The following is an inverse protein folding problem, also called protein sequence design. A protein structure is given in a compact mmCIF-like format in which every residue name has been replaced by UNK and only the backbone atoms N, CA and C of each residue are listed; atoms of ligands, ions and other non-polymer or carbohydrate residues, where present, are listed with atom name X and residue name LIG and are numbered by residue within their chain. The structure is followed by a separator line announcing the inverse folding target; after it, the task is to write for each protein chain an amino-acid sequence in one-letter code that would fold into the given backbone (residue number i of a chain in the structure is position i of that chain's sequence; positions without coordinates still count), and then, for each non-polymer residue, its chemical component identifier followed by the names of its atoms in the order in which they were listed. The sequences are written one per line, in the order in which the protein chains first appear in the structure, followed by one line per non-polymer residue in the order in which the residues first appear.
data_IF_408621773645
#
_entry.id   IF_408621773645
#
_cell.length_a   1.000
_cell.length_b   1.000
_cell.length_c   1.000
_cell.angle_alpha   90.00
_cell.angle_beta   90.00
_cell.angle_gamma   90.00
#
_symmetry.space_group_name_H-M   'P 1'
#
loop_
_entity.id
_entity.type
_entity.pdbx_description
1 polymer ?
#
# COMPACT_ATOMS: atom_id res chain seq x y z
N UNK A 1 -5.19 -17.96 -13.72
CA UNK A 1 -6.39 -16.87 -13.76
C UNK A 1 -6.12 -15.94 -14.48
N UNK A 2 -4.85 -15.07 -14.81
CA UNK A 2 -4.76 -14.43 -15.87
C UNK A 2 -4.21 -14.46 -17.13
N UNK A 3 -4.00 -15.48 -17.32
CA UNK A 3 -3.67 -16.37 -18.55
C UNK A 3 -5.20 -16.97 -19.68
N UNK A 4 -6.01 -17.16 -18.29
CA UNK A 4 -7.36 -17.74 -19.40
C UNK A 4 -8.47 -16.33 -19.37
N UNK A 5 -8.75 -16.15 -20.75
CA UNK A 5 -9.27 -14.89 -21.33
C UNK A 5 -10.37 -14.92 -21.07
N UNK A 6 -11.27 -15.71 -20.46
CA UNK A 6 -13.10 -15.76 -20.09
C UNK A 6 -12.28 -14.95 -18.50
N UNK A 7 -11.50 -15.27 -17.74
CA UNK A 7 -11.62 -14.47 -16.48
C UNK A 7 -11.52 -13.86 -16.14
N UNK A 8 -10.18 -13.13 -17.49
CA UNK A 8 -10.21 -11.68 -17.75
C UNK A 8 -11.07 -10.77 -18.00
N UNK A 9 -12.34 -11.43 -18.64
CA UNK A 9 -12.82 -10.45 -18.87
C UNK A 9 -14.41 -10.35 -17.80
N UNK A 10 -14.87 -11.51 -17.39
CA UNK A 10 -15.77 -11.46 -16.21
C UNK A 10 -15.00 -10.76 -15.16
N UNK A 11 -13.64 -10.64 -15.00
CA UNK A 11 -13.46 -9.57 -13.81
C UNK A 11 -13.47 -7.82 -14.57
N UNK A 12 -13.16 -7.59 -15.89
CA UNK A 12 -13.19 -6.36 -16.61
C UNK A 12 -15.27 -6.52 -16.47
N UNK A 13 -15.50 -7.73 -16.77
CA UNK A 13 -17.08 -7.27 -16.57
C UNK A 13 -17.71 -6.31 -15.53
N UNK A 14 -17.25 -7.01 -14.28
CA UNK A 14 -17.39 -6.81 -12.97
C UNK A 14 -16.83 -5.24 -12.85
N UNK A 15 -16.11 -4.75 -13.43
CA UNK A 15 -15.26 -3.25 -13.31
C UNK A 15 -14.07 -3.26 -12.52
N UNK A 16 -13.47 -4.29 -12.72
CA UNK A 16 -11.72 -5.12 -11.68
C UNK A 16 -10.79 -4.64 -12.97
N UNK A 17 -10.25 -3.73 -12.30
CA UNK A 17 -9.11 -3.51 -13.31
C UNK A 17 -8.33 -4.65 -13.11
N UNK A 18 -7.85 -5.46 -14.43
CA UNK A 18 -7.02 -6.88 -14.01
C UNK A 18 -5.24 -6.58 -14.17
N UNK A 19 -4.97 -5.16 -15.14
CA UNK A 19 -3.33 -5.14 -14.84
C UNK A 19 -3.07 -4.14 -13.44
N UNK A 20 -4.05 -3.30 -13.14
CA UNK A 20 -4.25 -2.86 -11.67
C UNK A 20 -4.18 -3.57 -10.50
N UNK A 21 -4.69 -4.87 -10.68
CA UNK A 21 -4.53 -6.10 -9.60
C UNK A 21 -3.18 -6.54 -9.91
N UNK A 22 -2.41 -6.60 -10.95
CA UNK A 22 -1.23 -7.36 -11.26
C UNK A 22 -0.08 -6.27 -10.45
N UNK A 23 -0.36 -4.79 -10.78
CA UNK A 23 0.26 -3.96 -9.82
C UNK A 23 0.72 -4.12 -8.64
N UNK A 24 -0.44 -3.67 -8.13
CA UNK A 24 -0.90 -4.62 -6.55
C UNK A 24 -0.66 -5.92 -5.98
N UNK A 25 -0.14 -6.48 -6.64
CA UNK A 25 -0.06 -7.50 -6.45
C UNK A 25 0.46 -7.97 -5.00
N UNK A 26 1.79 -7.67 -4.98
CA UNK A 26 2.74 -6.96 -3.58
C UNK A 26 1.91 -6.25 -2.45
N UNK A 27 1.15 -5.61 -3.07
CA UNK A 27 -0.03 -5.41 -1.82
C UNK A 27 -0.77 -6.21 -0.82
N UNK A 28 -1.02 -7.04 -1.87
CA UNK A 28 -2.34 -8.04 -2.09
C UNK A 28 -1.46 -8.94 -1.18
N UNK A 29 -0.49 -9.30 -1.13
CA UNK A 29 0.27 -10.54 -0.79
C UNK A 29 1.41 -10.00 0.62
N UNK A 30 1.23 -9.07 0.92
CA UNK A 30 2.10 -8.16 1.34
C UNK A 30 3.03 -8.47 3.03
N UNK A 31 1.79 -9.19 3.45
CA UNK A 31 1.53 -10.23 4.81
C UNK A 31 1.38 -11.19 5.27
N UNK A 32 1.37 -11.97 3.55
CA UNK A 32 1.08 -13.85 3.41
C UNK A 32 1.43 -13.90 2.60
N UNK A 33 2.28 -15.17 2.00
CA UNK A 33 2.31 -15.94 0.72
C UNK A 33 1.23 -16.36 0.22
N UNK A 34 0.72 -16.76 0.50
CA UNK A 34 -0.81 -17.27 0.60
C UNK A 34 -2.25 -16.85 1.07
N UNK A 35 -3.08 -16.73 0.03
CA UNK A 35 -4.62 -16.03 0.53
C UNK A 35 -5.24 -17.20 0.26
N UNK A 36 -6.30 -17.65 0.97
CA UNK A 36 -7.69 -18.51 1.01
C UNK A 36 -8.42 -17.48 -0.01
N UNK A 37 -9.40 -18.29 -1.03
CA UNK A 37 -9.95 -17.91 -2.25
C UNK A 37 -11.04 -16.61 -2.14
N UNK A 38 -11.46 -16.70 -0.72
CA UNK A 38 -12.55 -15.76 -0.13
C UNK A 38 -11.72 -14.65 0.33
N UNK A 39 -10.60 -14.42 0.67
CA UNK A 39 -9.53 -13.17 1.39
C UNK A 39 -9.08 -12.69 -0.27
N UNK A 40 -8.79 -13.56 -1.33
CA UNK A 40 -8.26 -12.72 -2.30
C UNK A 40 -9.14 -12.49 -3.30
N UNK A 41 -10.19 -12.81 -3.56
CA UNK A 41 -11.58 -12.56 -3.89
C UNK A 41 -12.11 -11.26 -3.25
N UNK A 42 -12.11 -11.19 -2.05
CA UNK A 42 -12.23 -9.77 -1.43
C UNK A 42 -11.42 -8.88 -2.02
N UNK A 43 -10.37 -9.21 -1.89
CA UNK A 43 -8.86 -7.91 -2.08
C UNK A 43 -9.16 -7.60 -3.58
N UNK A 44 -9.84 -8.42 -4.67
CA UNK A 44 -10.05 -8.31 -5.68
C UNK A 44 -10.98 -7.41 -6.04
N UNK A 45 -12.11 -7.58 -5.57
CA UNK A 45 -13.55 -6.75 -5.38
C UNK A 45 -13.30 -5.69 -5.24
N UNK A 46 -11.92 -5.29 -3.88
CA UNK A 46 -11.79 -4.01 -3.14
C UNK A 46 -11.34 -3.15 -4.53
N UNK A 47 -10.97 -3.49 -5.79
CA UNK A 47 -10.02 -3.30 -6.63
C UNK A 47 -11.36 -2.66 -7.97
N UNK A 48 -12.26 -2.84 -7.79
CA UNK A 48 -13.76 -2.58 -8.74
C UNK A 48 -13.91 -0.77 -9.02
N UNK A 49 -13.48 -0.12 -9.76
CA UNK A 49 -13.35 0.89 -10.16
C UNK A 49 -14.45 1.54 -9.44
N UNK A 50 -16.03 0.71 -9.69
CA UNK A 50 -17.06 1.61 -8.94
C UNK A 50 -17.20 1.18 -7.19
N UNK A 51 -16.18 0.78 -6.53
CA UNK A 51 -16.00 1.00 -5.67
C UNK A 51 -15.97 2.11 -5.04
N UNK A 52 -17.25 2.86 -4.49
CA UNK A 52 -17.48 4.11 -3.95
C UNK A 52 -16.45 4.49 -3.18
N UNK A 53 -14.91 5.20 -3.62
CA UNK A 53 -14.49 5.69 -2.03
C UNK A 53 -15.10 6.77 -0.81
N UNK A 54 -14.92 6.25 -0.26
CA UNK A 54 -15.96 7.12 1.06
C UNK A 54 -15.21 8.20 1.90
N UNK A 55 -15.59 9.14 2.37
CA UNK A 55 -14.79 10.02 2.94
C UNK A 55 -14.03 9.65 3.83
N UNK A 56 -14.66 8.97 4.53
CA UNK A 56 -13.54 7.67 5.89
C UNK A 56 -12.45 7.31 5.01
N UNK A 57 -12.60 6.64 3.98
CA UNK A 57 -11.23 6.08 2.82
C UNK A 57 -10.23 7.47 2.51
N UNK A 58 -11.05 9.05 2.48
CA UNK A 58 -9.71 9.59 2.25
C UNK A 58 -9.09 9.88 3.28
N UNK A 59 -10.17 9.93 4.43
CA UNK A 59 -9.49 10.64 5.60
C UNK A 59 -8.64 9.98 6.63
N UNK A 60 -8.78 8.51 6.09
CA UNK A 60 -8.01 7.33 6.60
C UNK A 60 -6.72 7.26 6.19
N UNK A 61 -6.63 7.72 4.42
CA UNK A 61 -5.47 7.88 4.00
C UNK A 61 -4.71 9.11 4.28
N UNK A 62 -5.72 10.12 4.64
CA UNK A 62 -4.54 11.32 4.99
C UNK A 62 -3.94 11.03 6.65
N UNK A 63 -4.39 10.06 7.27
CA UNK A 63 -3.84 10.21 8.64
C UNK A 63 -2.93 9.02 8.27
N UNK A 64 -2.56 8.08 7.61
CA UNK A 64 -1.55 7.08 7.05
C UNK A 64 -0.19 8.09 6.62
N UNK A 65 -0.34 8.96 5.59
CA UNK A 65 0.09 9.79 5.24
C UNK A 65 0.94 11.03 6.31
N UNK A 66 0.02 11.44 7.20
CA UNK A 66 0.76 12.20 8.21
C UNK A 66 1.81 11.33 9.24
N UNK A 67 1.22 10.19 9.61
CA UNK A 67 2.25 9.67 10.30
C UNK A 67 2.99 8.79 9.55
N UNK A 68 3.55 8.91 8.57
CA UNK A 68 4.38 8.17 7.58
C UNK A 68 5.71 9.50 7.42
N UNK A 69 5.02 10.47 6.90
CA UNK A 69 5.93 11.53 7.38
C UNK A 69 6.60 12.22 8.87
N UNK A 70 5.53 11.81 9.96
CA UNK A 70 6.13 12.21 11.10
C UNK A 70 7.60 10.79 11.07
N UNK A 71 7.00 9.71 11.28
CA UNK A 71 8.25 8.72 11.15
C UNK A 71 9.39 9.21 10.28
N UNK A 72 9.16 9.84 9.20
CA UNK A 72 10.21 9.46 8.42
C UNK A 72 11.18 11.28 9.04
N UNK A 73 10.19 12.18 9.63
CA UNK A 73 10.83 13.45 10.28
C UNK A 73 11.97 13.08 11.35
N UNK A 74 11.26 12.25 12.42
CA UNK A 74 11.75 11.38 13.37
C UNK A 74 13.02 10.79 13.12
N UNK A 75 13.39 10.02 12.26
CA UNK A 75 14.07 9.41 11.67
C UNK A 75 15.29 10.81 10.99
N UNK A 76 14.77 11.70 10.29
CA UNK A 76 15.72 12.21 9.82
C UNK A 76 16.65 13.42 11.27
N UNK A 77 15.61 13.22 12.35
CA UNK A 77 15.94 14.26 12.94
C UNK A 77 17.25 13.20 14.02
N UNK A 78 17.02 11.94 13.65
CA UNK A 78 17.98 11.08 14.20
C UNK A 78 18.93 11.47 13.75
N UNK A 79 19.15 11.06 12.55
CA UNK A 79 20.44 11.00 11.50
C UNK A 79 21.08 12.16 11.47
N UNK A 80 20.52 13.86 11.38
CA UNK A 80 20.82 14.88 11.79
C UNK A 80 21.66 15.26 13.40
N UNK A 81 20.89 14.63 14.07
CA UNK A 81 21.56 14.04 15.57
C UNK A 81 22.93 13.78 15.86
N UNK A 82 23.41 12.77 15.16
CA UNK A 82 24.58 12.08 14.38
C UNK A 82 25.61 12.72 14.21
N UNK A 83 25.33 13.54 13.27
CA UNK A 83 26.54 14.48 12.87
C UNK A 83 27.02 15.70 13.94
N UNK A 84 27.22 15.75 14.82
CA UNK A 84 26.90 16.46 16.09
C UNK A 84 28.46 16.33 16.66
N UNK A 85 29.23 14.97 17.17
CA UNK A 85 30.31 15.27 18.04
C UNK A 85 31.48 15.73 17.28
N UNK A 86 31.77 16.26 17.60
CA UNK A 86 32.92 16.84 17.48
C UNK A 86 33.79 16.81 19.14
N UNK A 87 34.61 15.80 19.14
CA UNK A 87 35.32 16.04 20.25
C UNK A 87 35.92 17.34 21.24
N UNK A 88 35.57 17.39 22.16
CA UNK A 88 36.00 18.61 22.85
C UNK A 88 37.90 18.74 22.45
N UNK A 89 38.37 19.75 21.39
CA UNK A 89 39.57 19.90 21.79
C UNK A 89 40.00 20.42 23.38
N UNK A 90 40.59 19.05 24.06
CA UNK A 90 41.20 19.46 25.16
C UNK A 90 42.88 20.38 24.59
N UNK A 91 43.09 21.36 25.41
CA UNK A 91 44.09 21.96 25.50
C UNK A 91 44.65 23.44 24.57
#
# INVERSE_FOLDING_TARGET
MLTNPTCVRTLNEVGVDVFALVDLADFIFEQKDHLDFAAFMDAVLQLRGSNTATVKDIVDLQKLIVNHFKVMEDVIAELAGKSGQTPPMLA
#
